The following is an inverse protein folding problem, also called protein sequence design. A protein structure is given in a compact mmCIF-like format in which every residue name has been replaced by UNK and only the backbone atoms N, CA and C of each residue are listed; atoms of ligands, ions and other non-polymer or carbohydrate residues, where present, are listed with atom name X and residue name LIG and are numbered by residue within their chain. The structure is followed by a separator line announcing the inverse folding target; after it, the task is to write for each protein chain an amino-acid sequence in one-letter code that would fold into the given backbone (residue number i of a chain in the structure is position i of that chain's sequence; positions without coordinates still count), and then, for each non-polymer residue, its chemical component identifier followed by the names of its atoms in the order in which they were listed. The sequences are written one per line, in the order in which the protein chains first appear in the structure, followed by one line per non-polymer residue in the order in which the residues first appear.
data_IF_855712548989
#
_entry.id   IF_855712548989
#
_cell.length_a   1.000
_cell.length_b   1.000
_cell.length_c   1.000
_cell.angle_alpha   90.00
_cell.angle_beta   90.00
_cell.angle_gamma   90.00
#
_symmetry.space_group_name_H-M   'P 1'
#
loop_
_entity.id
_entity.type
_entity.pdbx_description
1 polymer ?
#
# COMPACT_ATOMS: atom_id res chain seq x y z
N UNK A 1 2.38 -1.24 56.97
CA UNK A 1 1.44 -1.31 56.42
C UNK A 1 1.15 -2.36 55.49
N UNK A 2 0.14 -3.43 55.09
CA UNK A 2 0.03 -4.14 54.03
C UNK A 2 -0.92 -3.98 52.86
N UNK A 3 -0.50 -3.97 51.70
CA UNK A 3 -1.57 -3.36 50.80
C UNK A 3 -2.11 -5.07 50.70
N UNK A 4 -3.82 -5.00 50.53
CA UNK A 4 -4.83 -5.85 50.31
C UNK A 4 -5.21 -5.42 48.96
N UNK A 5 -4.92 -6.19 47.80
CA UNK A 5 -6.12 -6.22 46.80
C UNK A 5 -5.94 -6.60 45.35
N UNK A 6 -6.54 -7.57 45.07
CA UNK A 6 -6.55 -8.19 43.34
C UNK A 6 -6.97 -9.73 43.86
N UNK A 7 -8.36 -9.98 44.50
CA UNK A 7 -8.88 -11.14 43.65
C UNK A 7 -9.98 -11.04 43.00
N UNK A 8 -9.49 -10.82 41.44
CA UNK A 8 -9.77 -11.47 40.14
C UNK A 8 -9.13 -11.55 39.66
N UNK A 9 -8.77 -13.13 39.26
CA UNK A 9 -7.50 -13.78 38.36
C UNK A 9 -9.05 -13.76 36.67
N UNK A 10 -8.00 -13.06 35.71
CA UNK A 10 -8.88 -13.48 34.63
C UNK A 10 -9.28 -14.56 33.66
N UNK A 11 -10.06 -14.66 33.76
CA UNK A 11 -10.33 -16.28 32.65
C UNK A 11 -9.39 -16.27 31.81
N UNK A 12 -8.17 -17.44 32.14
CA UNK A 12 -7.77 -18.26 31.03
C UNK A 12 -8.71 -17.89 29.71
N UNK A 13 -8.09 -17.25 28.72
CA UNK A 13 -8.87 -17.58 27.19
C UNK A 13 -8.66 -19.08 26.86
N UNK A 14 -9.56 -19.68 26.37
CA UNK A 14 -9.80 -20.54 25.93
C UNK A 14 -9.34 -20.53 24.26
N UNK A 15 -8.39 -21.22 23.76
CA UNK A 15 -8.21 -21.11 22.54
C UNK A 15 -9.44 -20.90 20.75
N UNK A 16 -9.51 -19.68 20.33
CA UNK A 16 -10.79 -19.94 19.59
C UNK A 16 -10.73 -20.99 18.31
N UNK A 17 -11.70 -21.42 18.12
CA UNK A 17 -12.47 -22.34 17.31
C UNK A 17 -11.37 -22.51 16.44
N UNK A 18 -10.52 -22.87 15.37
CA UNK A 18 -9.23 -23.22 14.01
C UNK A 18 -10.73 -22.56 12.86
N UNK A 19 -10.66 -21.72 12.23
CA UNK A 19 -10.88 -21.62 10.68
C UNK A 19 -11.01 -22.80 10.07
N UNK A 20 -11.80 -23.44 9.06
CA UNK A 20 -12.46 -24.41 8.39
C UNK A 20 -11.38 -24.77 7.18
N UNK A 21 -11.06 -25.34 6.76
CA UNK A 21 -9.91 -25.49 5.97
C UNK A 21 -11.02 -24.89 4.57
N UNK A 22 -10.44 -23.83 3.83
CA UNK A 22 -10.91 -23.73 2.52
C UNK A 22 -11.80 -22.35 2.62
N UNK A 23 -12.50 -22.26 4.17
CA UNK A 23 -13.33 -21.09 4.56
C UNK A 23 -12.42 -19.88 5.23
N UNK A 24 -12.62 -18.54 4.57
CA UNK A 24 -12.30 -17.77 4.79
C UNK A 24 -13.17 -17.26 6.11
N UNK A 25 -12.17 -16.93 7.65
CA UNK A 25 -13.17 -16.39 8.84
C UNK A 25 -13.58 -14.63 8.31
N UNK A 26 -12.97 -14.38 6.78
CA UNK A 26 -13.90 -13.30 6.81
C UNK A 26 -13.94 -13.50 4.68
N UNK A 27 -15.22 -13.82 4.49
CA UNK A 27 -15.59 -14.51 3.31
C UNK A 27 -15.97 -13.15 2.31
N UNK A 28 -16.33 -11.83 3.05
CA UNK A 28 -16.32 -11.00 1.94
C UNK A 28 -14.84 -10.18 1.77
N UNK A 29 -13.75 -10.42 2.08
CA UNK A 29 -12.93 -9.63 2.25
C UNK A 29 -12.76 -8.42 3.05
N UNK A 30 -11.85 -7.71 3.30
CA UNK A 30 -11.59 -6.06 3.47
C UNK A 30 -12.47 -5.43 2.70
N UNK A 31 -13.27 -4.60 3.73
CA UNK A 31 -14.44 -3.83 2.78
C UNK A 31 -13.94 -2.71 2.35
N UNK A 32 -14.50 -2.50 1.15
CA UNK A 32 -14.23 -1.45 0.27
C UNK A 32 -13.90 0.09 0.71
N UNK A 33 -13.07 0.77 0.74
CA UNK A 33 -13.01 1.93 1.05
C UNK A 33 -14.15 3.26 0.54
N UNK A 34 -15.39 3.30 1.33
CA UNK A 34 -15.98 4.23 0.56
C UNK A 34 -16.09 5.33 -0.40
N UNK A 35 -16.85 5.50 -1.01
CA UNK A 35 -16.39 6.13 -2.55
C UNK A 35 -16.24 7.84 -2.07
N UNK A 36 -17.12 8.46 -1.09
CA UNK A 36 -17.45 9.46 -0.39
C UNK A 36 -15.71 10.14 0.36
N UNK A 37 -15.21 8.88 0.74
CA UNK A 37 -13.88 9.05 1.57
C UNK A 37 -12.89 9.49 0.72
N UNK A 38 -12.84 8.34 -0.22
CA UNK A 38 -11.95 8.36 -1.22
C UNK A 38 -11.73 9.68 -2.13
N UNK A 39 -12.83 9.85 -2.34
CA UNK A 39 -12.43 11.30 -2.93
C UNK A 39 -12.26 12.49 -2.36
N UNK A 40 -12.84 12.72 -1.13
CA UNK A 40 -12.22 13.84 -0.31
C UNK A 40 -10.68 13.30 0.19
N UNK A 41 -10.03 11.85 0.15
CA UNK A 41 -8.78 12.21 0.44
C UNK A 41 -7.40 12.24 -1.05
N UNK A 42 -8.77 12.44 -2.17
CA UNK A 42 -7.94 12.86 -3.24
C UNK A 42 -8.03 14.31 -3.30
N UNK A 43 -8.83 14.74 -3.09
CA UNK A 43 -8.91 16.82 -3.42
C UNK A 43 -8.01 16.82 -2.17
N UNK A 44 -8.01 16.30 -0.96
CA UNK A 44 -6.40 16.39 -0.04
C UNK A 44 -5.60 16.53 -0.48
N UNK A 45 -4.73 16.07 -1.74
CA UNK A 45 -3.22 15.87 -2.35
C UNK A 45 -2.84 16.82 -2.39
N UNK A 46 -3.07 18.31 -2.82
CA UNK A 46 -3.07 19.21 -3.00
C UNK A 46 -2.05 20.47 -1.74
N UNK A 47 -2.89 19.67 -0.92
CA UNK A 47 -2.60 20.39 0.45
C UNK A 47 -1.77 19.25 1.26
N UNK A 48 -1.76 18.07 0.85
CA UNK A 48 -0.33 17.26 1.39
C UNK A 48 0.63 17.30 0.66
N UNK A 49 0.58 17.72 -0.49
CA UNK A 49 2.29 17.98 -1.27
C UNK A 49 2.84 19.23 -0.61
N UNK A 50 1.35 20.36 -0.69
CA UNK A 50 2.23 21.55 -0.12
C UNK A 50 2.67 21.29 1.28
N UNK A 51 2.04 20.42 2.23
CA UNK A 51 2.80 20.20 3.50
C UNK A 51 4.18 19.57 3.25
N UNK A 52 4.58 18.55 2.49
CA UNK A 52 5.98 18.11 2.27
C UNK A 52 6.25 19.19 1.26
N UNK A 53 6.36 20.06 1.01
CA UNK A 53 7.32 20.81 0.44
C UNK A 53 7.69 21.41 1.67
N UNK A 54 6.39 22.45 2.48
CA UNK A 54 7.55 22.81 3.75
C UNK A 54 7.90 22.52 4.41
N UNK A 55 7.58 20.65 4.91
CA UNK A 55 8.52 20.30 5.90
C UNK A 55 10.33 19.84 5.16
N UNK A 56 10.24 20.30 4.03
CA UNK A 56 11.43 19.89 2.78
C UNK A 56 12.32 21.21 3.63
N UNK A 57 11.79 22.42 3.46
CA UNK A 57 12.36 23.65 3.77
C UNK A 57 12.36 23.89 5.63
N UNK A 58 11.65 23.59 6.21
CA UNK A 58 11.61 23.56 7.64
C UNK A 58 13.27 23.16 8.61
N UNK A 59 13.83 24.63 8.77
CA UNK A 59 14.87 23.73 9.30
C UNK A 59 15.02 23.57 10.42
N UNK A 60 14.02 23.91 11.39
CA UNK A 60 13.92 22.95 13.29
C UNK A 60 13.28 21.94 12.50
N UNK A 61 12.72 21.45 11.93
CA UNK A 61 12.07 19.86 11.53
C UNK A 61 13.54 19.05 11.66
N UNK A 62 13.48 17.86 12.25
CA UNK A 62 14.60 16.45 12.45
C UNK A 62 14.68 16.18 10.50
N UNK A 63 15.81 16.46 10.65
CA UNK A 63 17.13 16.20 9.08
C UNK A 63 15.85 14.71 8.67
N UNK A 64 15.31 13.69 9.49
CA UNK A 64 14.96 12.37 8.98
C UNK A 64 13.71 12.86 8.09
N UNK A 65 12.88 13.55 8.74
CA UNK A 65 11.65 13.88 8.65
C UNK A 65 11.59 14.61 6.75
N UNK A 66 12.60 15.65 7.06
CA UNK A 66 12.94 16.60 5.90
C UNK A 66 13.52 15.49 4.76
N UNK A 67 14.38 14.49 4.90
CA UNK A 67 14.28 13.21 4.30
C UNK A 67 14.05 12.63 3.33
N UNK A 68 12.38 12.10 4.16
CA UNK A 68 11.46 11.33 4.02
C UNK A 68 10.48 12.08 3.01
N UNK A 69 10.01 13.10 3.37
CA UNK A 69 9.67 14.05 3.08
C UNK A 69 9.87 14.58 1.46
N UNK A 70 11.08 14.81 1.50
CA UNK A 70 11.83 14.63 -0.08
C UNK A 70 12.04 13.83 -0.74
N UNK A 71 11.94 12.49 -0.20
CA UNK A 71 12.15 11.07 -0.61
C UNK A 71 10.41 10.98 -1.18
N UNK A 72 9.49 11.07 -0.52
CA UNK A 72 8.42 11.01 -0.80
C UNK A 72 7.43 11.80 -2.05
N UNK A 73 8.70 13.16 -2.29
CA UNK A 73 8.36 13.96 -3.39
C UNK A 73 8.60 13.40 -4.53
N UNK A 74 9.74 13.01 -4.57
CA UNK A 74 10.72 12.57 -5.84
C UNK A 74 9.80 10.71 -6.32
N UNK A 75 10.00 10.11 -5.18
CA UNK A 75 9.09 8.58 -5.46
C UNK A 75 8.02 9.24 -6.43
N UNK A 76 7.03 9.86 -6.18
CA UNK A 76 5.86 10.23 -6.66
C UNK A 76 5.37 10.86 -8.04
N UNK A 77 7.35 11.41 -8.17
CA UNK A 77 6.77 12.21 -9.57
C UNK A 77 8.17 11.33 -10.56
N UNK A 78 9.28 10.36 -10.20
CA UNK A 78 9.57 9.59 -10.40
C UNK A 78 9.47 7.98 -10.60
N UNK A 79 8.35 7.70 -9.89
CA UNK A 79 8.33 6.44 -9.45
C UNK A 79 9.35 5.72 -8.33
N UNK A 80 9.03 4.53 -7.76
CA UNK A 80 10.01 3.69 -7.13
C UNK A 80 10.94 2.65 -7.92
N UNK A 81 11.80 2.63 -7.26
CA UNK A 81 12.87 1.71 -7.90
C UNK A 81 11.95 0.21 -8.30
N UNK A 82 12.43 -0.30 -9.45
CA UNK A 82 11.71 -1.54 -10.19
C UNK A 82 12.22 -2.70 -9.53
N UNK A 83 11.72 -3.60 -8.47
CA UNK A 83 11.85 -4.73 -7.71
C UNK A 83 12.79 -5.65 -8.93
N UNK A 84 13.65 -6.11 -8.90
CA UNK A 84 14.25 -7.06 -9.72
C UNK A 84 13.40 -8.33 -10.11
N UNK A 85 12.94 -8.76 -11.05
CA UNK A 85 12.45 -10.26 -11.05
C UNK A 85 13.18 -11.33 -11.48
N UNK A 86 13.82 -11.97 -10.64
CA UNK A 86 14.40 -12.99 -11.05
C UNK A 86 13.12 -14.22 -11.13
N UNK A 87 12.71 -14.05 -12.54
CA UNK A 87 12.34 -15.31 -13.33
C UNK A 87 12.84 -15.37 -14.75
N UNK A 88 12.91 -16.69 -15.09
CA UNK A 88 13.21 -17.18 -16.49
C UNK A 88 11.87 -16.76 -17.52
N UNK A 89 11.85 -16.22 -18.11
CA UNK A 89 10.68 -15.47 -18.94
C UNK A 89 10.99 -16.20 -20.42
N UNK A 90 9.97 -17.10 -20.52
CA UNK A 90 9.88 -17.47 -21.43
C UNK A 90 8.78 -16.88 -22.47
N UNK A 91 8.72 -15.81 -22.62
CA UNK A 91 7.63 -15.10 -23.10
C UNK A 91 7.76 -15.14 -24.54
N UNK A 92 6.91 -15.53 -25.10
CA UNK A 92 6.17 -15.63 -26.59
C UNK A 92 5.49 -14.12 -27.31
N UNK A 93 6.27 -13.59 -27.66
CA UNK A 93 5.46 -12.57 -28.45
C UNK A 93 4.99 -12.86 -29.64
N UNK A 94 3.63 -12.97 -29.51
CA UNK A 94 3.18 -13.00 -30.72
C UNK A 94 2.67 -11.52 -31.57
N UNK A 95 3.73 -11.01 -32.86
CA UNK A 95 2.62 -10.01 -33.47
C UNK A 95 1.98 -10.73 -34.20
N UNK A 96 0.68 -10.06 -34.23
CA UNK A 96 -0.69 -9.88 -34.71
C UNK A 96 -0.11 -8.99 -36.18
N UNK A 97 0.06 -9.20 -37.47
CA UNK A 97 0.31 -8.61 -38.50
C UNK A 97 -0.97 -7.68 -38.60
N UNK A 98 -1.78 -6.45 -38.99
CA UNK A 98 -2.75 -6.34 -39.64
C UNK A 98 -2.72 -6.86 -41.25
N UNK A 99 -4.16 -7.18 -41.88
CA UNK A 99 -4.55 -7.81 -42.94
C UNK A 99 -3.94 -6.83 -44.08
N UNK A 100 -3.46 -5.10 -43.85
CA UNK A 100 -2.71 -4.68 -44.51
C UNK A 100 -0.96 -5.01 -44.86
N UNK A 101 -1.00 -5.56 -44.04
CA UNK A 101 0.94 -6.07 -43.98
C UNK A 101 0.72 -7.21 -44.75
N UNK A 102 -0.46 -8.23 -44.65
CA UNK A 102 -0.45 -9.53 -45.54
C UNK A 102 -0.03 -9.11 -47.40
N UNK A 103 -0.98 -8.08 -47.51
CA UNK A 103 -1.09 -7.42 -48.86
C UNK A 103 0.38 -7.15 -49.63
N UNK A 104 1.11 -6.45 -48.50
CA UNK A 104 2.10 -5.89 -49.45
C UNK A 104 3.35 -7.26 -49.45
N UNK A 105 3.49 -7.78 -48.68
CA UNK A 105 4.54 -9.36 -49.26
C UNK A 105 3.84 -10.04 -49.97
N UNK A 106 2.72 -10.09 -50.61
CA UNK A 106 2.47 -10.81 -52.08
C UNK A 106 3.38 -11.02 -53.26
#
# INVERSE_FOLDING_TARGET
MAAANSTKTAKKSVPGKPFEKGKSGNPRGRPKIPPDVRDMFKAATPAAAKLLIKTIDDEDAPLALRMDAAKTVIDRVYGKATQPIDGNLDATLQIVMSDEARELMG
#
